data_IF_300984082221
#
_entry.id   IF_300984082221
#
_cell.length_a   1.000
_cell.length_b   1.000
_cell.length_c   1.000
_cell.angle_alpha   90.00
_cell.angle_beta   90.00
_cell.angle_gamma   90.00
#
_symmetry.space_group_name_H-M   'P 1'
#
loop_
_entity.id
_entity.type
_entity.pdbx_description
1 polymer ?
#
# COMPACT_ATOMS: atom_id res chain seq x y z
N UNK A 1 16.10 28.98 -3.22
CA UNK A 1 15.86 29.07 -2.13
C UNK A 1 15.57 27.05 -2.35
N UNK A 2 15.97 27.04 -1.05
CA UNK A 2 16.52 25.67 -1.36
C UNK A 2 14.90 24.50 -0.29
N UNK A 3 13.94 24.16 -0.41
CA UNK A 3 13.20 23.76 0.65
C UNK A 3 13.34 22.48 1.09
N UNK A 4 13.59 22.03 2.01
CA UNK A 4 14.19 20.92 2.48
C UNK A 4 12.95 19.89 3.11
N UNK A 5 11.85 20.23 2.50
CA UNK A 5 10.92 19.80 2.85
C UNK A 5 9.86 19.25 1.61
N UNK A 6 10.01 18.91 0.73
CA UNK A 6 9.27 18.67 -0.68
C UNK A 6 8.13 17.79 0.05
N UNK A 7 6.62 17.95 -0.86
CA UNK A 7 5.54 17.13 -0.58
C UNK A 7 5.24 15.58 -1.63
N UNK A 8 5.62 14.88 -1.05
CA UNK A 8 5.39 13.55 -2.09
C UNK A 8 4.31 13.13 -2.05
N UNK A 9 3.90 12.34 -3.51
CA UNK A 9 2.33 11.48 -3.06
C UNK A 9 2.33 10.42 -4.37
N UNK A 10 1.76 9.76 -4.59
CA UNK A 10 1.65 7.99 -5.48
C UNK A 10 1.27 9.14 -6.54
N UNK A 11 1.73 8.30 -7.81
CA UNK A 11 0.94 8.78 -9.43
C UNK A 11 -0.14 7.58 -9.45
N UNK A 12 -1.23 7.98 -8.82
CA UNK A 12 -2.71 6.66 -9.27
C UNK A 12 -2.90 6.49 -10.74
N UNK A 13 -3.11 5.88 -11.35
CA UNK A 13 -3.98 5.62 -12.49
C UNK A 13 -5.41 5.46 -12.27
N UNK A 14 -6.19 6.71 -12.09
CA UNK A 14 -7.89 6.41 -11.95
C UNK A 14 -8.17 6.36 -13.65
N UNK A 15 -8.00 5.82 -14.21
CA UNK A 15 -8.35 6.00 -15.42
C UNK A 15 -9.85 4.78 -15.62
N UNK A 16 -9.87 3.55 -14.56
CA UNK A 16 -10.60 2.68 -14.58
C UNK A 16 -12.06 3.48 -13.38
N UNK A 17 -11.71 4.78 -13.00
CA UNK A 17 -12.47 5.70 -12.31
C UNK A 17 -14.00 5.69 -13.10
N UNK A 18 -13.50 6.34 -14.52
CA UNK A 18 -13.98 7.38 -15.20
C UNK A 18 -14.92 6.14 -16.27
N UNK A 19 -14.27 4.55 -16.87
CA UNK A 19 -15.08 4.28 -17.44
C UNK A 19 -15.90 3.12 -16.34
N UNK A 20 -15.33 2.79 -15.32
CA UNK A 20 -16.05 1.37 -14.23
C UNK A 20 -15.88 0.54 -15.20
N UNK A 21 -15.95 -0.83 -13.97
CA UNK A 21 -15.83 -2.17 -14.81
C UNK A 21 -17.19 -2.65 -15.28
N UNK A 22 -17.36 -3.28 -16.53
CA UNK A 22 -19.00 -3.00 -17.21
C UNK A 22 -19.35 -4.23 -16.51
N UNK A 23 -18.65 -5.17 -15.91
CA UNK A 23 -19.06 -6.36 -15.23
C UNK A 23 -18.34 -6.27 -14.01
N UNK A 24 -18.46 -5.16 -13.41
CA UNK A 24 -17.89 -5.06 -12.02
C UNK A 24 -18.82 -4.71 -11.46
N UNK A 25 -18.64 -4.68 -9.46
CA UNK A 25 -19.59 -4.34 -8.76
C UNK A 25 -20.09 -2.95 -8.98
N UNK A 26 -21.33 -2.60 -9.01
CA UNK A 26 -22.03 -1.27 -8.77
C UNK A 26 -21.71 -0.31 -7.72
N UNK A 27 -21.44 -1.02 -6.70
CA UNK A 27 -21.03 -0.11 -5.78
C UNK A 27 -19.24 -0.02 -5.82
N UNK A 28 -18.93 -0.87 -6.10
CA UNK A 28 -17.22 -0.53 -5.92
C UNK A 28 -17.04 0.69 -7.54
N UNK A 29 -17.72 0.67 -8.44
CA UNK A 29 -17.79 1.71 -9.42
C UNK A 29 -18.11 2.98 -8.87
N UNK A 30 -19.25 2.76 -8.05
CA UNK A 30 -19.55 4.02 -7.68
C UNK A 30 -18.37 4.53 -6.82
N UNK A 31 -17.91 3.89 -5.74
CA UNK A 31 -16.86 4.08 -4.78
C UNK A 31 -15.29 4.93 -5.62
N UNK A 32 -15.05 4.58 -6.85
CA UNK A 32 -14.13 4.48 -7.66
C UNK A 32 -14.21 5.82 -8.26
N UNK A 33 -15.19 5.92 -9.14
CA UNK A 33 -16.15 7.30 -9.97
C UNK A 33 -16.20 8.37 -8.91
N UNK A 34 -16.47 8.41 -7.80
CA UNK A 34 -16.45 9.50 -6.53
C UNK A 34 -14.87 9.47 -5.83
N UNK A 35 -14.02 9.23 -6.53
CA UNK A 35 -13.15 9.56 -5.84
C UNK A 35 -12.01 10.46 -6.66
N UNK A 36 -12.06 11.72 -6.67
CA UNK A 36 -11.43 13.06 -7.76
C UNK A 36 -10.05 13.00 -7.46
N UNK A 37 -9.08 11.92 -7.21
CA UNK A 37 -8.12 12.12 -7.43
C UNK A 37 -7.40 13.12 -8.11
N UNK A 38 -7.57 13.07 -9.75
CA UNK A 38 -6.87 14.22 -10.36
C UNK A 38 -7.30 15.89 -9.93
N UNK A 39 -8.22 15.81 -9.39
CA UNK A 39 -8.67 17.29 -8.67
C UNK A 39 -8.03 17.50 -7.44
N UNK A 40 -8.10 16.95 -6.75
CA UNK A 40 -7.02 16.71 -5.50
C UNK A 40 -5.12 16.96 -5.97
N UNK A 41 -4.89 16.40 -7.03
CA UNK A 41 -3.66 16.17 -7.26
C UNK A 41 -3.20 17.62 -7.92
N UNK A 42 -3.99 18.25 -9.10
CA UNK A 42 -3.93 19.13 -9.12
C UNK A 42 -3.93 20.29 -8.58
N UNK A 43 -4.34 20.33 -7.50
CA UNK A 43 -5.21 21.49 -6.52
C UNK A 43 -4.25 21.15 -5.37
N UNK A 44 -3.30 20.44 -5.25
CA UNK A 44 -1.99 20.14 -4.73
C UNK A 44 -0.92 21.04 -5.20
N UNK A 45 -0.89 20.85 -6.43
CA UNK A 45 0.46 20.95 -7.30
C UNK A 45 0.27 22.29 -7.70
N UNK A 46 -1.05 23.23 -8.21
CA UNK A 46 -0.90 24.45 -8.12
C UNK A 46 -1.09 25.06 -6.83
N UNK A 47 -1.54 24.79 -5.75
CA UNK A 47 -1.19 25.44 -4.53
C UNK A 47 0.43 25.31 -4.01
N UNK A 48 1.08 24.17 -4.18
CA UNK A 48 2.64 23.86 -4.02
C UNK A 48 3.45 24.85 -4.63
N UNK A 49 3.27 24.99 -6.49
CA UNK A 49 3.98 26.12 -7.13
C UNK A 49 3.83 27.16 -6.46
N UNK A 50 2.47 27.92 -6.56
CA UNK A 50 1.92 29.03 -5.97
C UNK A 50 2.92 29.75 -4.58
N UNK A 51 3.53 28.29 -3.76
CA UNK A 51 4.23 28.24 -2.14
C UNK A 51 5.46 28.20 -2.13
N UNK A 52 5.91 28.03 -3.87
CA UNK A 52 7.61 27.46 -3.84
C UNK A 52 7.65 26.08 -3.21
N UNK A 53 6.86 25.30 -3.26
CA UNK A 53 6.95 23.89 -2.42
C UNK A 53 7.32 23.29 -3.66
N UNK A 54 8.07 21.90 -3.46
CA UNK A 54 7.79 20.72 -4.75
C UNK A 54 7.11 19.78 -4.14
N UNK A 55 6.62 19.08 -5.48
CA UNK A 55 5.48 18.24 -5.05
C UNK A 55 6.28 16.90 -5.82
N UNK A 56 6.94 15.65 -5.39
CA UNK A 56 7.74 14.89 -6.23
C UNK A 56 6.02 13.60 -6.25
N UNK A 57 5.68 13.19 -7.44
CA UNK A 57 4.99 12.24 -7.85
C UNK A 57 5.86 10.60 -7.59
N UNK A 58 5.70 9.61 -7.23
CA UNK A 58 6.18 8.92 -7.00
C UNK A 58 5.12 7.29 -7.43
N UNK A 59 5.82 6.15 -7.86
CA UNK A 59 5.38 5.10 -8.29
C UNK A 59 4.46 4.43 -6.88
N UNK A 60 2.96 4.10 -6.99
CA UNK A 60 2.04 4.20 -6.18
C UNK A 60 2.44 2.20 -6.21
N UNK A 61 3.11 1.49 -6.56
CA UNK A 61 3.54 -0.19 -6.93
C UNK A 61 3.84 -0.06 -5.02
N UNK A 62 2.90 -1.24 -4.42
CA UNK A 62 2.83 -2.31 -3.36
C UNK A 62 3.16 -1.07 -2.06
N UNK A 63 2.73 0.02 -2.23
CA UNK A 63 2.84 1.17 -0.86
C UNK A 63 2.14 0.93 0.50
N UNK A 64 1.12 0.70 0.41
CA UNK A 64 0.00 0.10 1.23
C UNK A 64 0.17 -1.42 1.90
N UNK A 65 0.93 -2.24 1.01
CA UNK A 65 1.22 -3.82 1.69
C UNK A 65 2.43 -3.55 2.05
N UNK A 66 3.40 -2.97 1.49
CA UNK A 66 5.44 -2.41 2.01
C UNK A 66 5.08 -1.94 3.43
N UNK A 67 4.28 -0.85 3.45
CA UNK A 67 3.86 -0.06 4.67
C UNK A 67 3.06 -0.94 6.10
N UNK A 68 2.12 -1.72 5.51
CA UNK A 68 1.48 -2.60 6.47
C UNK A 68 2.18 -4.09 6.72
N UNK A 69 3.52 -4.45 6.12
CA UNK A 69 4.15 -5.32 6.80
C UNK A 69 5.72 -4.87 7.32
N UNK A 70 6.40 -3.39 7.05
CA UNK A 70 7.36 -3.20 7.75
C UNK A 70 7.05 -2.27 8.79
N UNK A 71 5.98 -1.28 8.67
CA UNK A 71 6.45 0.27 9.35
C UNK A 71 5.13 0.00 10.15
N UNK A 72 4.08 -0.56 9.94
CA UNK A 72 2.81 -0.53 10.72
C UNK A 72 2.81 -1.05 11.89
N UNK A 73 3.39 -2.26 12.36
CA UNK A 73 3.89 -3.15 13.71
C UNK A 73 5.03 -2.56 14.61
N UNK A 74 5.86 -2.26 13.66
CA UNK A 74 7.10 -1.57 14.07
C UNK A 74 7.43 0.12 14.88
N UNK A 75 5.94 0.56 14.39
CA UNK A 75 6.38 1.70 14.80
C UNK A 75 4.58 2.06 15.73
N UNK A 76 3.66 1.27 15.39
CA UNK A 76 2.81 1.09 15.71
C UNK A 76 1.62 2.03 15.46
N UNK A 77 1.74 2.22 14.15
CA UNK A 77 1.05 3.31 13.48
C UNK A 77 0.25 2.72 12.47
N UNK A 78 -1.29 3.39 11.69
CA UNK A 78 -2.20 2.62 11.14
C UNK A 78 -1.64 2.77 10.03
N UNK A 79 -2.70 1.37 9.03
CA UNK A 79 -2.37 1.69 8.04
C UNK A 79 -1.57 2.65 6.97
N UNK A 80 -2.55 3.63 6.83
CA UNK A 80 -2.47 4.41 6.31
C UNK A 80 -1.58 5.30 6.56
N UNK A 81 -0.80 6.07 7.76
CA UNK A 81 0.05 6.46 8.27
C UNK A 81 1.44 5.47 7.91
N UNK A 82 1.74 4.08 7.62
CA UNK A 82 2.30 3.25 7.08
C UNK A 82 2.57 2.98 5.65
N UNK A 83 1.14 3.82 5.03
CA UNK A 83 1.76 3.88 3.61
C UNK A 83 1.90 5.28 3.05
N UNK A 84 2.01 6.24 3.63
CA UNK A 84 2.42 7.69 4.05
C UNK A 84 4.03 7.66 3.92
N UNK A 85 4.19 7.02 5.35
CA UNK A 85 5.24 6.60 5.69
C UNK A 85 6.56 6.00 4.50
N UNK A 86 5.73 5.02 4.00
CA UNK A 86 6.75 4.26 2.69
C UNK A 86 6.79 5.33 1.20
N UNK A 87 5.75 6.09 0.99
CA UNK A 87 5.97 6.84 0.02
C UNK A 87 6.78 7.98 0.24
N UNK A 88 7.07 8.71 1.48
CA UNK A 88 7.65 9.31 1.66
C UNK A 88 9.28 8.81 1.67
N UNK A 89 9.37 7.69 2.38
CA UNK A 89 10.93 6.90 1.54
C UNK A 89 10.99 6.70 0.35
N UNK A 90 10.08 6.84 -0.46
CA UNK A 90 10.69 6.11 -2.14
C UNK A 90 10.62 7.93 -2.89
N UNK A 91 10.16 9.01 -1.99
CA UNK A 91 10.64 9.83 -2.51
C UNK A 91 12.03 10.82 -2.16
N UNK A 92 12.64 10.37 -1.08
CA UNK A 92 13.81 10.37 -0.88
C UNK A 92 14.66 9.21 -1.20
N UNK A 93 14.44 8.35 -2.65
CA UNK A 93 15.06 7.43 -3.28
C UNK A 93 15.23 6.28 -2.64
N UNK A 94 14.88 6.17 -1.54
CA UNK A 94 14.59 4.40 -0.69
C UNK A 94 14.24 3.69 -1.63
N UNK A 95 14.77 2.49 -2.30
CA UNK A 95 14.35 0.96 -2.44
C UNK A 95 13.31 0.59 -1.61
N UNK A 96 11.99 0.38 -1.76
CA UNK A 96 11.39 -0.46 -0.63
C UNK A 96 11.79 -2.06 -1.05
N UNK A 97 12.90 -2.39 -0.14
CA UNK A 97 13.49 -4.07 -0.19
C UNK A 97 12.42 -4.48 1.16
N UNK A 98 12.31 -6.03 0.37
CA UNK A 98 11.31 -6.82 1.50
C UNK A 98 12.47 -7.04 2.83
N UNK A 99 12.20 -7.28 3.90
CA UNK A 99 12.93 -7.49 4.98
C UNK A 99 13.10 -8.90 5.11
N UNK A 100 14.28 -9.22 5.89
CA UNK A 100 14.67 -10.89 6.09
C UNK A 100 13.45 -11.95 6.36
N UNK A 101 12.79 -11.45 7.05
CA UNK A 101 11.88 -12.12 8.07
C UNK A 101 10.98 -13.15 6.83
N UNK A 102 10.85 -12.03 5.84
CA UNK A 102 9.59 -12.24 5.06
C UNK A 102 9.74 -12.45 3.52
N UNK A 103 11.52 -12.68 3.34
CA UNK A 103 12.17 -13.62 2.73
C UNK A 103 11.97 -14.24 2.43
N UNK A 104 11.61 -15.20 3.31
CA UNK A 104 12.10 -17.35 3.94
C UNK A 104 10.53 -17.33 2.49
N UNK A 105 9.22 -16.57 2.92
CA UNK A 105 8.14 -16.48 1.64
C UNK A 105 8.88 -16.91 0.29
N UNK A 106 8.98 -16.40 -0.18
CA UNK A 106 9.64 -15.95 -1.32
C UNK A 106 10.76 -16.85 -2.31
N UNK A 107 9.97 -17.65 -2.93
CA UNK A 107 10.83 -18.30 -3.82
C UNK A 107 12.12 -17.70 -4.45
N UNK A 108 11.63 -16.91 -5.14
CA UNK A 108 12.84 -16.19 -5.83
C UNK A 108 13.46 -14.80 -5.69
N UNK A 109 14.67 -15.03 -4.31
CA UNK A 109 15.11 -14.21 -3.75
C UNK A 109 16.12 -13.37 -4.41
N UNK A 110 16.40 -12.85 -6.16
CA UNK A 110 17.29 -12.75 -7.01
C UNK A 110 15.80 -11.54 -7.51
N UNK A 111 14.94 -12.36 -7.71
CA UNK A 111 13.61 -11.25 -8.77
C UNK A 111 13.83 -9.94 -8.15
N UNK A 112 13.39 -8.96 -8.87
CA UNK A 112 13.29 -7.11 -8.78
C UNK A 112 12.43 -7.72 -7.60
N UNK A 113 12.64 -6.27 -6.61
CA UNK A 113 11.84 -5.92 -5.49
C UNK A 113 9.93 -6.05 -5.77
N UNK A 114 9.39 -5.42 -6.84
CA UNK A 114 8.30 -5.32 -6.96
C UNK A 114 7.43 -6.56 -7.15
N UNK A 115 8.41 -7.60 -7.49
CA UNK A 115 8.07 -9.07 -7.81
C UNK A 115 7.80 -9.83 -6.60
N UNK A 116 8.59 -9.90 -5.86
CA UNK A 116 8.86 -10.14 -3.81
C UNK A 116 7.85 -9.75 -3.80
N UNK A 117 7.60 -8.10 -3.88
CA UNK A 117 5.90 -7.89 -3.12
C UNK A 117 4.90 -8.60 -3.71
N UNK A 118 5.00 -8.18 -4.90
CA UNK A 118 3.97 -9.35 -5.58
C UNK A 118 3.51 -10.73 -5.16
N UNK A 119 4.63 -11.07 -5.08
CA UNK A 119 4.36 -12.67 -4.70
C UNK A 119 3.76 -12.49 -3.23
N UNK A 120 4.73 -11.74 -2.12
CA UNK A 120 3.77 -11.14 -0.74
C UNK A 120 2.56 -11.04 -0.55
N UNK A 121 2.30 -10.36 -1.67
CA UNK A 121 0.70 -9.46 -1.84
C UNK A 121 -0.01 -10.63 -1.77
N UNK A 122 0.23 -11.67 -3.36
CA UNK A 122 -0.73 -12.64 -3.34
C UNK A 122 -0.84 -13.70 -2.21
N UNK A 123 0.60 -14.38 -1.43
CA UNK A 123 0.41 -14.95 0.08
C UNK A 123 -0.66 -14.69 1.21
N UNK A 124 -0.21 -13.05 1.31
CA UNK A 124 -1.00 -12.54 2.41
C UNK A 124 -2.00 -11.53 2.28
N UNK A 125 -2.88 -11.73 1.41
CA UNK A 125 -3.51 -11.15 1.00
C UNK A 125 -5.30 -11.35 2.11
N UNK A 126 -4.76 -10.89 3.09
CA UNK A 126 -5.58 -10.98 4.34
C UNK A 126 -5.73 -9.67 5.15
N UNK A 127 -6.95 -9.57 5.50
CA UNK A 127 -7.45 -8.30 6.25
C UNK A 127 -6.19 -7.77 6.93
N UNK A 128 -6.35 -6.44 7.38
CA UNK A 128 -5.22 -5.90 8.42
C UNK A 128 -5.25 -6.30 9.66
N UNK A 129 -6.82 -6.54 10.16
CA UNK A 129 -6.55 -6.44 11.49
C UNK A 129 -6.36 -8.45 11.79
N UNK A 130 -6.37 -9.05 10.91
CA UNK A 130 -6.07 -10.77 10.99
C UNK A 130 -4.50 -10.82 10.70
N UNK A 131 -4.03 -9.68 10.02
CA UNK A 131 -2.75 -9.49 10.06
C UNK A 131 -1.97 -9.30 11.04
N UNK A 132 -2.60 -7.90 11.63
CA UNK A 132 -2.12 -7.82 13.19
C UNK A 132 -2.03 -9.09 14.12
N UNK A 133 -3.56 -9.64 14.37
CA UNK A 133 -3.35 -10.99 15.28
C UNK A 133 -2.17 -11.95 14.43
N UNK A 134 -2.02 -12.32 13.46
CA UNK A 134 -1.16 -13.16 12.84
C UNK A 134 0.49 -12.59 13.43
N UNK A 135 0.49 -11.17 13.67
CA UNK A 135 2.18 -11.38 13.94
C UNK A 135 2.53 -10.75 15.32
N UNK A 136 1.45 -10.62 16.06
CA UNK A 136 1.27 -9.81 17.23
C UNK A 136 1.01 -11.44 18.20
N UNK A 137 0.61 -12.86 17.47
CA UNK A 137 0.52 -13.77 18.58
C UNK A 137 -0.52 -13.99 19.34
N UNK A 138 -1.46 -12.80 18.92
CA UNK A 138 -2.75 -12.77 19.12
C UNK A 138 -3.48 -13.92 18.95
N UNK A 139 -4.62 -14.68 19.73
CA UNK A 139 -5.66 -16.02 19.15
C UNK A 139 -6.12 -15.15 17.88
N UNK A 140 -6.29 -15.85 17.31
CA UNK A 140 -7.38 -15.62 16.02
C UNK A 140 -8.25 -16.98 15.99
N UNK A 141 -9.75 -16.26 16.43
CA UNK A 141 -10.95 -17.65 16.72
C UNK A 141 -11.23 -17.58 15.22
N UNK A 142 -11.78 -18.49 14.81
CA UNK A 142 -12.29 -19.06 13.40
C UNK A 142 -13.68 -18.11 12.87
N UNK A 143 -14.54 -17.84 13.84
CA UNK A 143 -15.45 -16.99 13.27
C UNK A 143 -14.92 -15.57 13.19
N UNK A 144 -13.90 -15.07 12.84
CA UNK A 144 -13.63 -13.82 12.64
C UNK A 144 -12.91 -14.06 11.18
N UNK A 145 -12.45 -14.93 10.41
CA UNK A 145 -11.59 -15.57 9.09
C UNK A 145 -12.83 -15.75 8.29
N UNK A 146 -12.84 -15.39 6.83
CA UNK A 146 -13.68 -16.01 5.94
C UNK A 146 -12.31 -17.30 5.27
N UNK A 147 -13.65 -17.89 5.00
CA UNK A 147 -12.77 -19.32 4.03
C UNK A 147 -11.82 -18.94 3.28
N UNK A 148 -11.68 -17.95 2.77
CA UNK A 148 -10.53 -17.58 1.93
C UNK A 148 -9.18 -17.08 2.74
N UNK A 149 -9.29 -16.65 3.95
CA UNK A 149 -8.40 -16.17 5.07
C UNK A 149 -8.37 -17.31 5.77
N UNK A 150 -8.67 -18.39 5.82
CA UNK A 150 -8.42 -19.74 6.96
C UNK A 150 -7.57 -20.58 5.74
N UNK A 151 -7.81 -20.31 4.58
CA UNK A 151 -7.38 -21.13 3.73
C UNK A 151 -5.59 -20.73 3.36
N UNK A 152 -5.78 -19.60 3.76
CA UNK A 152 -4.11 -18.60 3.64
C UNK A 152 -3.43 -18.76 4.67
N UNK A 153 -4.17 -19.06 5.88
CA UNK A 153 -3.31 -18.81 7.08
C UNK A 153 -3.01 -20.14 7.56
N UNK A 154 -3.97 -21.09 7.32
CA UNK A 154 -3.44 -22.73 6.90
C UNK A 154 -2.37 -23.28 6.27
N UNK A 155 -2.07 -22.14 4.70
CA UNK A 155 -0.94 -22.69 3.93
C UNK A 155 0.23 -22.09 4.81
N UNK A 156 0.52 -20.94 6.05
CA UNK A 156 1.74 -20.26 6.09
C UNK A 156 2.04 -21.30 7.39
N UNK A 157 1.44 -21.60 8.05
CA UNK A 157 2.12 -23.03 9.42
C UNK A 157 1.67 -24.34 8.58
#
# INVERSE_FOLDING_TARGET
>A
MQYNKPIVMEQLDTTQSKTGDRYGSKKANRMKSMFAYQKMTSSIMNRADKMGVAVFQVNPAYTSISGKMKYMRKLGISIHQSAAFTIGRRGLGYKEKVPTALQTYIKNKKAHHWSQWHALHKLLDIRTHLFYKLFTGKQIHNHEMTDSETKIIAKLF
#
